data_IF_529127237857
#
_entry.id   IF_529127237857
#
_cell.length_a   1.000
_cell.length_b   1.000
_cell.length_c   1.000
_cell.angle_alpha   90.00
_cell.angle_beta   90.00
_cell.angle_gamma   90.00
#
_symmetry.space_group_name_H-M   'P 1'
#
loop_
_entity.id
_entity.type
_entity.pdbx_description
1 polymer ?
#
# COMPACT_ATOMS: atom_id res chain seq x y z
N UNK A 1 1.05 5.36 -12.78
CA UNK A 1 -0.33 5.74 -12.51
C UNK A 1 -0.37 6.83 -11.99
N UNK A 2 -2.08 7.27 -11.41
CA UNK A 2 -2.09 8.51 -10.76
C UNK A 2 -1.72 8.61 -9.53
N UNK A 3 -0.99 9.38 -8.93
CA UNK A 3 -1.23 9.13 -7.33
C UNK A 3 -2.13 9.24 -6.33
N UNK A 4 -2.57 8.09 -5.76
CA UNK A 4 -3.33 7.82 -4.86
C UNK A 4 -3.49 8.24 -3.32
N UNK A 5 -4.38 8.82 -2.71
CA UNK A 5 -4.35 8.72 -1.56
C UNK A 5 -5.38 8.63 -0.77
N UNK A 6 -5.93 7.64 0.12
CA UNK A 6 -7.00 7.22 0.76
C UNK A 6 -6.61 7.13 2.21
N UNK A 7 -7.73 8.05 2.83
CA UNK A 7 -8.01 7.93 4.55
C UNK A 7 -9.16 6.90 5.02
N UNK A 8 -8.74 5.92 5.51
CA UNK A 8 -9.48 5.06 6.56
C UNK A 8 -9.73 5.69 8.09
N UNK A 9 -10.75 5.36 8.19
CA UNK A 9 -11.83 5.88 9.79
C UNK A 9 -10.93 4.88 10.46
N UNK A 10 -11.00 5.25 12.34
CA UNK A 10 -10.57 4.31 13.41
C UNK A 10 -11.37 3.54 12.91
N UNK A 11 -12.62 2.84 12.80
CA UNK A 11 -13.19 1.40 12.54
C UNK A 11 -12.22 0.76 11.81
N UNK A 12 -12.05 1.51 10.85
CA UNK A 12 -11.18 0.29 9.83
C UNK A 12 -10.66 -0.46 10.36
N UNK A 13 -10.77 -2.07 10.06
CA UNK A 13 -10.30 -3.35 10.41
C UNK A 13 -9.95 -4.25 9.12
N UNK A 14 -9.14 -5.09 9.18
CA UNK A 14 -8.43 -6.17 7.80
C UNK A 14 -8.18 -5.96 6.79
N UNK A 15 -8.11 -6.64 5.87
CA UNK A 15 -7.06 -5.95 4.73
C UNK A 15 -8.17 -5.13 3.88
N UNK A 16 -7.91 -3.69 3.17
CA UNK A 16 -8.44 -2.93 2.27
C UNK A 16 -8.63 -3.32 0.93
N UNK A 17 -9.57 -2.11 0.30
CA UNK A 17 -9.49 -2.37 -1.17
C UNK A 17 -7.97 -2.30 -1.74
N UNK A 18 -7.37 -3.46 -2.16
CA UNK A 18 -6.16 -3.22 -3.16
C UNK A 18 -6.30 -1.66 -4.42
N UNK A 19 -5.19 -1.76 -4.42
CA UNK A 19 -4.60 -0.49 -5.49
C UNK A 19 -3.60 -1.32 -6.30
N UNK A 20 -3.71 -1.04 -7.66
CA UNK A 20 -3.03 -1.59 -8.77
C UNK A 20 -1.64 -0.84 -8.67
N UNK A 21 -0.85 -1.62 -9.17
CA UNK A 21 0.95 -0.90 -9.51
C UNK A 21 0.69 -1.22 -11.23
N UNK A 22 1.37 -0.02 -12.10
CA UNK A 22 1.19 -0.19 -13.07
C UNK A 22 2.85 -0.94 -13.41
N UNK A 23 3.50 -2.50 -13.00
CA UNK A 23 4.17 -3.35 -12.96
C UNK A 23 4.99 -3.54 -14.28
N UNK A 24 4.52 -2.93 -15.45
CA UNK A 24 4.81 -3.12 -16.82
C UNK A 24 5.79 -1.77 -16.87
N UNK A 25 6.36 -1.11 -16.22
CA UNK A 25 7.04 0.55 -16.11
C UNK A 25 8.04 -0.14 -15.63
N UNK A 26 9.11 0.29 -16.75
CA UNK A 26 10.60 -0.09 -16.33
C UNK A 26 11.69 1.00 -16.08
N UNK A 27 12.41 1.30 -15.27
CA UNK A 27 11.81 0.38 -13.79
C UNK A 27 10.86 0.41 -12.97
N UNK A 28 10.82 -0.49 -11.97
CA UNK A 28 8.96 -0.06 -11.26
C UNK A 28 9.91 0.39 -9.75
N UNK A 29 8.94 1.74 -9.56
CA UNK A 29 9.66 3.09 -9.10
C UNK A 29 8.55 3.55 -8.10
N UNK A 30 7.92 2.97 -7.37
CA UNK A 30 7.15 2.92 -6.42
C UNK A 30 6.85 3.71 -5.02
N UNK A 31 6.60 4.61 -4.87
CA UNK A 31 7.26 5.48 -3.17
C UNK A 31 5.26 5.14 -2.65
N UNK A 32 5.54 4.86 -1.27
CA UNK A 32 4.47 5.01 -0.83
C UNK A 32 4.68 5.44 1.12
N UNK A 33 3.47 6.26 1.40
CA UNK A 33 3.13 6.66 2.36
C UNK A 33 2.39 6.52 3.85
N UNK A 34 2.28 5.81 4.97
CA UNK A 34 1.25 5.22 5.38
C UNK A 34 1.62 6.58 6.86
N UNK A 35 0.62 6.80 6.80
CA UNK A 35 0.42 8.46 7.70
C UNK A 35 -0.46 8.21 9.13
N UNK A 36 -0.28 7.95 10.54
CA UNK A 36 -1.10 7.99 11.75
C UNK A 36 -1.35 9.45 11.77
N UNK A 37 -2.83 10.02 11.37
CA UNK A 37 -3.08 11.35 11.38
C UNK A 37 -3.08 11.78 13.05
N UNK A 38 -3.15 13.15 13.48
CA UNK A 38 -3.54 13.73 14.75
C UNK A 38 -4.11 12.61 15.71
N UNK A 39 -3.95 11.93 16.61
CA UNK A 39 -4.20 11.32 17.55
C UNK A 39 -4.79 9.37 17.19
N UNK A 40 -4.62 9.33 16.27
CA UNK A 40 -4.37 8.70 15.40
C UNK A 40 -3.08 6.91 15.97
N UNK A 41 -3.86 5.98 16.65
CA UNK A 41 -2.57 4.97 16.74
C UNK A 41 -2.91 3.68 16.75
N UNK A 42 -1.99 2.85 15.86
CA UNK A 42 -2.20 1.40 15.68
C UNK A 42 -1.63 0.42 15.05
N UNK A 43 -1.93 -0.66 14.61
CA UNK A 43 -0.82 -1.27 13.59
C UNK A 43 -1.06 -1.85 12.97
N UNK A 44 -0.34 -1.34 11.38
CA UNK A 44 -1.27 -2.07 10.11
C UNK A 44 0.20 -2.52 9.40
N UNK A 45 -0.26 -3.51 8.26
CA UNK A 45 0.86 -4.07 7.41
C UNK A 45 0.64 -3.47 5.74
N UNK A 46 1.89 -3.20 5.20
CA UNK A 46 1.18 -3.02 3.35
C UNK A 46 1.94 -4.28 2.83
N UNK A 47 0.76 -4.56 2.36
CA UNK A 47 1.04 -6.16 1.75
C UNK A 47 0.77 -6.05 0.22
N UNK A 48 1.50 -6.91 -0.35
CA UNK A 48 1.98 -7.17 -1.79
C UNK A 48 1.53 -8.57 -2.44
N UNK A 49 1.09 -8.61 -3.84
CA UNK A 49 0.84 -9.89 -4.11
C UNK A 49 1.28 -9.74 -5.92
N UNK A 50 1.80 -11.24 -6.59
CA UNK A 50 2.14 -11.14 -7.81
C UNK A 50 0.65 -11.54 -8.61
N UNK A 51 -0.29 -11.19 -7.39
CA UNK A 51 -1.34 -12.51 -8.67
C UNK A 51 -2.42 -11.20 -9.05
N UNK A 52 -3.44 -11.94 -10.42
CA UNK A 52 -4.26 -10.81 -10.31
C UNK A 52 -5.88 -10.99 -9.97
N UNK A 53 -5.90 -9.77 -8.50
CA UNK A 53 -6.82 -9.75 -7.59
C UNK A 53 -8.33 -9.60 -8.61
N UNK A 54 -7.83 -9.40 -9.55
CA UNK A 54 -9.22 -9.02 -10.57
C UNK A 54 -9.27 -10.05 -11.46
N UNK A 55 -8.82 -10.97 -11.35
CA UNK A 55 -9.29 -12.69 -11.65
C UNK A 55 -9.91 -13.42 -10.82
N UNK A 56 -11.36 -13.76 -10.99
CA UNK A 56 -11.68 -14.73 -9.89
C UNK A 56 -11.69 -16.15 -9.49
N UNK A 57 -10.78 -16.48 -10.53
CA UNK A 57 -10.37 -17.62 -10.81
C UNK A 57 -9.00 -18.03 -9.87
N UNK A 58 -8.44 -17.05 -10.03
CA UNK A 58 -7.53 -16.82 -8.72
C UNK A 58 -7.22 -16.60 -7.44
N UNK A 59 -6.64 -17.36 -6.70
CA UNK A 59 -7.00 -17.02 -5.08
C UNK A 59 -5.84 -16.35 -4.49
N UNK A 60 -5.87 -14.95 -5.04
CA UNK A 60 -4.23 -14.43 -4.58
C UNK A 60 -3.44 -14.50 -2.95
N UNK A 61 -2.09 -14.98 -3.43
CA UNK A 61 -1.43 -15.01 -1.91
C UNK A 61 -0.84 -13.68 -1.92
N UNK A 62 -0.93 -13.29 -0.80
CA UNK A 62 -0.34 -11.98 0.03
C UNK A 62 1.05 -12.01 0.98
N UNK A 63 1.88 -11.16 0.91
CA UNK A 63 3.11 -11.07 1.72
C UNK A 63 3.28 -9.65 2.45
N UNK A 64 3.19 -9.99 3.86
CA UNK A 64 2.81 -8.53 4.62
C UNK A 64 4.31 -8.34 4.50
N UNK A 65 4.23 -7.17 5.41
CA UNK A 65 5.32 -6.30 5.33
C UNK A 65 5.44 -6.88 7.02
N UNK A 66 6.45 -6.36 7.55
CA UNK A 66 6.80 -5.93 8.94
C UNK A 66 5.61 -5.13 9.64
N UNK A 67 5.14 -4.68 10.68
CA UNK A 67 3.92 -4.16 11.37
C UNK A 67 4.61 -2.68 11.33
N UNK A 68 3.65 -1.27 10.95
CA UNK A 68 4.28 -0.36 10.87
C UNK A 68 3.25 0.37 11.96
N UNK A 69 3.07 1.28 13.26
CA UNK A 69 2.87 1.42 14.44
C UNK A 69 3.36 3.08 14.37
N UNK A 70 4.02 3.53 13.25
CA UNK A 70 4.04 5.19 13.17
C UNK A 70 4.14 5.40 12.23
N UNK A 71 4.25 6.79 11.41
CA UNK A 71 4.48 7.38 10.03
C UNK A 71 5.62 6.86 9.58
N UNK A 72 5.52 6.22 8.32
CA UNK A 72 6.59 5.50 7.46
C UNK A 72 6.45 6.04 6.22
N UNK A 73 7.51 5.99 5.46
CA UNK A 73 7.59 5.63 4.33
C UNK A 73 8.22 4.85 3.68
N UNK A 74 8.18 4.46 2.16
CA UNK A 74 9.17 3.07 1.73
C UNK A 74 8.96 3.53 0.09
N UNK A 75 9.26 1.98 -0.49
CA UNK A 75 8.94 1.78 -2.09
C UNK A 75 8.86 0.44 -1.90
N UNK A 76 8.43 0.58 -3.27
CA UNK A 76 8.18 -0.90 -3.94
C UNK A 76 9.29 -0.70 -5.17
N UNK A 77 10.28 -1.73 -5.02
CA UNK A 77 11.09 -2.05 -6.25
C UNK A 77 10.80 -3.12 -7.25
N UNK A 78 10.07 -3.84 -6.62
CA UNK A 78 9.91 -5.44 -7.41
C UNK A 78 8.45 -4.80 -8.10
N UNK A 79 8.44 -6.04 -8.96
CA UNK A 79 6.85 -5.84 -10.12
C UNK A 79 5.96 -6.78 -9.34
N UNK A 80 5.49 -6.06 -8.14
CA UNK A 80 4.23 -6.26 -7.92
C UNK A 80 3.18 -6.10 -8.34
N UNK A 81 2.27 -6.81 -8.58
CA UNK A 81 0.64 -6.30 -9.38
C UNK A 81 -0.10 -5.62 -8.43
N UNK A 82 -0.11 -5.91 -7.45
CA UNK A 82 -1.56 -5.09 -6.72
C UNK A 82 -1.14 -4.97 -5.30
N UNK A 83 -1.08 -4.21 -4.43
CA UNK A 83 -0.74 -3.43 -2.82
C UNK A 83 -1.99 -3.38 -2.38
N UNK A 84 -1.77 -3.78 -0.70
CA UNK A 84 -3.14 -3.13 0.07
C UNK A 84 -2.65 -3.10 1.46
N UNK A 85 -2.86 -1.94 1.92
CA UNK A 85 -2.90 -2.07 3.60
C UNK A 85 -4.07 -3.23 4.46
N UNK A 86 -3.73 -3.75 5.70
CA UNK A 86 -4.12 -4.69 6.60
C UNK A 86 -3.93 -4.02 7.63
N UNK A 87 -5.21 -2.86 8.31
CA UNK A 87 -5.21 -2.94 9.58
C UNK A 87 -5.59 -3.83 10.72
N UNK A 88 -4.79 -3.91 11.49
CA UNK A 88 -4.86 -5.45 12.63
C UNK A 88 -5.29 -4.30 13.81
N UNK A 89 -5.14 -2.72 14.18
CA UNK A 89 -5.98 -1.83 14.91
C UNK A 89 -5.54 -0.31 14.30
N UNK A 90 -6.60 0.21 14.75
CA UNK A 90 -6.46 1.86 14.55
C UNK A 90 -7.26 2.22 15.13
N UNK A 91 -7.20 3.51 16.17
CA UNK A 91 -7.79 4.35 17.07
C UNK A 91 -7.64 5.31 17.03
N UNK A 92 -8.31 6.10 17.95
CA UNK A 92 -8.16 7.72 18.42
C UNK A 92 -8.03 8.57 17.02
N UNK A 93 -7.69 8.36 15.67
CA UNK A 93 -8.12 9.03 14.49
C UNK A 93 -8.19 8.67 13.35
N UNK A 94 -7.36 8.75 12.47
CA UNK A 94 -7.91 8.28 10.84
C UNK A 94 -5.67 8.05 10.30
N UNK A 95 -6.09 7.08 9.42
CA UNK A 95 -4.71 6.31 8.81
C UNK A 95 -4.81 6.72 7.12
N UNK A 96 -4.02 7.74 6.85
CA UNK A 96 -3.75 7.98 4.87
C UNK A 96 -3.00 6.96 4.72
N UNK A 97 -3.33 6.47 3.22
CA UNK A 97 -1.75 5.69 2.84
C UNK A 97 -1.92 6.11 1.33
N UNK A 98 -0.57 6.74 1.06
CA UNK A 98 -0.33 7.06 -0.32
C UNK A 98 0.40 6.30 -1.07
N UNK A 99 0.18 6.26 -1.97
CA UNK A 99 0.47 5.96 -3.24
C UNK A 99 1.22 6.62 -4.35
N UNK A 100 2.79 6.76 -4.99
CA UNK A 100 2.79 7.21 -6.57
C UNK A 100 3.90 6.28 -7.39
N UNK A 101 3.70 6.36 -8.50
CA UNK A 101 4.85 5.83 -9.46
C UNK A 101 5.57 6.58 -10.19
N UNK A 102 7.05 7.04 -10.53
CA UNK A 102 7.33 7.47 -11.03
C UNK A 102 8.17 6.53 -12.43
N UNK A 103 8.05 7.34 -13.40
CA UNK A 103 9.07 6.66 -14.09
C UNK A 103 10.37 6.84 -14.20
N UNK A 104 11.70 6.20 -14.17
CA UNK A 104 12.67 6.66 -13.78
C UNK A 104 13.39 6.92 -14.89
N UNK A 105 13.60 8.65 -15.61
CA UNK A 105 14.05 8.58 -17.14
C UNK A 105 15.06 8.82 -16.77
N UNK A 106 16.35 7.99 -17.11
CA UNK A 106 17.51 7.66 -16.97
C UNK A 106 18.29 8.40 -17.73
N UNK A 107 19.15 9.58 -16.68
CA UNK A 107 20.14 11.23 -17.05
C UNK A 107 21.30 9.73 -17.41
N UNK A 108 21.09 9.66 -18.52
CA UNK A 108 22.61 9.10 -18.82
C UNK A 108 23.67 9.85 -19.09
#
# INVERSE_FOLDING_TARGET
MNPVSVTYPASATGAQTPISIDWRIAPVNVGYAVIFNAGASGSITVDHTYDNVNDPSVTPVWFSSSAITANTEGTITVPYQFVRITVGSLAGGTLTFKLNQATQIGTT
#
